data_IF_167620392121
#
_entry.id   IF_167620392121
#
_cell.length_a   1.000
_cell.length_b   1.000
_cell.length_c   1.000
_cell.angle_alpha   90.00
_cell.angle_beta   90.00
_cell.angle_gamma   90.00
#
_symmetry.space_group_name_H-M   'P 1'
#
loop_
_entity.id
_entity.type
_entity.pdbx_description
1 polymer ?
#
# COMPACT_ATOMS: atom_id res chain seq x y z
N UNK A 1 -1.02 -12.15 -20.15
CA UNK A 1 -0.73 -12.88 -19.27
C UNK A 1 0.85 -13.35 -19.03
N UNK A 2 1.84 -12.76 -18.45
CA UNK A 2 3.17 -13.25 -18.21
C UNK A 2 2.96 -14.70 -17.88
N UNK A 3 4.15 -15.72 -18.23
CA UNK A 3 4.24 -16.98 -17.54
C UNK A 3 4.62 -16.93 -16.31
N UNK A 4 4.53 -17.73 -15.63
CA UNK A 4 5.40 -18.08 -14.35
C UNK A 4 6.54 -18.17 -14.42
N UNK A 5 7.36 -17.84 -13.28
CA UNK A 5 8.71 -18.03 -13.25
C UNK A 5 9.35 -19.31 -12.95
N UNK A 6 10.43 -20.00 -13.64
CA UNK A 6 10.70 -21.47 -13.64
C UNK A 6 11.47 -21.51 -12.16
N UNK A 7 11.44 -22.79 -11.63
CA UNK A 7 11.81 -22.93 -10.33
C UNK A 7 13.17 -22.31 -10.35
N UNK A 8 14.78 -22.65 -11.17
CA UNK A 8 15.82 -21.80 -10.70
C UNK A 8 15.48 -20.33 -10.91
N UNK A 9 14.98 -20.03 -11.58
CA UNK A 9 14.90 -18.28 -11.60
C UNK A 9 13.52 -17.69 -10.33
N UNK A 10 13.09 -18.72 -9.51
CA UNK A 10 12.16 -18.29 -8.55
C UNK A 10 13.75 -17.86 -7.71
N UNK A 11 14.46 -19.36 -6.83
CA UNK A 11 15.50 -18.93 -6.33
C UNK A 11 16.61 -17.37 -6.23
N UNK A 12 16.43 -17.18 -7.75
CA UNK A 12 17.35 -15.98 -8.03
C UNK A 12 16.57 -14.32 -7.43
N UNK A 13 15.49 -14.88 -8.36
CA UNK A 13 14.36 -13.91 -7.70
C UNK A 13 13.90 -13.22 -6.27
N UNK A 14 14.17 -14.54 -5.21
CA UNK A 14 14.08 -14.58 -4.49
C UNK A 14 15.32 -13.83 -3.54
N UNK A 15 16.24 -14.74 -4.04
CA UNK A 15 17.95 -13.90 -3.42
C UNK A 15 18.12 -12.58 -3.63
N UNK A 16 17.71 -12.18 -4.67
CA UNK A 16 17.43 -11.16 -5.41
C UNK A 16 16.84 -9.94 -3.98
N UNK A 17 16.08 -9.88 -3.75
CA UNK A 17 14.72 -9.64 -2.89
C UNK A 17 15.48 -9.49 -1.29
N UNK A 18 16.33 -10.56 -1.55
CA UNK A 18 16.81 -10.38 0.27
C UNK A 18 17.69 -9.90 0.45
N UNK A 19 18.59 -9.51 -0.73
CA UNK A 19 20.06 -8.69 -1.15
C UNK A 19 19.32 -7.20 -0.85
N UNK A 20 18.33 -6.86 -1.61
CA UNK A 20 17.53 -5.45 -1.30
C UNK A 20 16.97 -5.30 -0.20
N UNK A 21 16.42 -6.44 0.73
CA UNK A 21 15.69 -5.96 2.27
C UNK A 21 17.07 -5.88 2.83
N UNK A 22 18.62 -6.43 2.79
CA UNK A 22 19.61 -5.89 3.60
C UNK A 22 19.87 -4.38 3.43
N UNK A 23 19.72 -3.68 2.50
CA UNK A 23 19.61 -2.58 1.47
C UNK A 23 20.74 -2.73 0.64
N UNK A 24 21.46 -3.36 -0.06
CA UNK A 24 22.50 -3.64 -1.09
C UNK A 24 21.58 -2.23 -2.31
N UNK A 25 22.53 -1.98 -3.51
CA UNK A 25 22.18 -1.42 -4.52
C UNK A 25 22.05 -2.48 -5.20
N UNK A 26 21.00 -1.93 -6.56
CA UNK A 26 20.77 -2.88 -7.70
C UNK A 26 22.03 -2.92 -8.12
N UNK A 27 22.93 -2.24 -8.16
CA UNK A 27 24.40 -2.73 -8.51
C UNK A 27 25.31 -3.62 -8.25
N UNK A 28 25.09 -3.80 -6.95
CA UNK A 28 25.74 -4.71 -5.95
C UNK A 28 25.52 -6.00 -5.87
N UNK A 29 23.84 -5.79 -6.38
CA UNK A 29 23.44 -7.39 -6.02
C UNK A 29 23.15 -7.67 -7.34
N UNK A 30 23.43 -7.08 -8.89
CA UNK A 30 23.79 -7.24 -9.94
C UNK A 30 25.53 -7.98 -9.83
N UNK A 31 26.15 -7.68 -9.47
CA UNK A 31 27.55 -8.09 -9.10
C UNK A 31 27.29 -9.52 -8.41
N UNK A 32 27.33 -9.60 -6.98
CA UNK A 32 26.67 -10.65 -6.23
C UNK A 32 26.39 -11.72 -7.00
N UNK A 33 25.03 -11.35 -7.66
CA UNK A 33 24.32 -12.50 -8.85
C UNK A 33 24.95 -12.50 -10.23
N UNK A 34 26.14 -11.83 -10.77
CA UNK A 34 27.25 -12.38 -11.66
C UNK A 34 25.74 -12.29 -12.73
N UNK A 35 25.12 -11.05 -12.77
CA UNK A 35 24.16 -10.93 -13.92
C UNK A 35 23.81 -9.25 -14.05
N UNK A 36 23.43 -8.95 -15.38
CA UNK A 36 23.10 -7.57 -15.70
C UNK A 36 21.87 -6.81 -15.04
N UNK A 37 22.35 -5.68 -14.43
CA UNK A 37 21.63 -4.68 -13.73
C UNK A 37 19.57 -4.25 -13.91
N UNK A 38 19.60 -5.05 -15.23
CA UNK A 38 18.57 -4.80 -15.85
C UNK A 38 17.79 -6.08 -15.48
N UNK A 39 18.56 -7.08 -15.56
CA UNK A 39 18.15 -8.07 -14.64
C UNK A 39 17.83 -8.67 -13.20
N UNK A 40 18.13 -7.53 -12.37
CA UNK A 40 17.80 -7.29 -11.19
C UNK A 40 16.32 -6.94 -10.91
N UNK A 41 16.46 -5.58 -12.25
CA UNK A 41 15.41 -4.95 -11.61
C UNK A 41 14.07 -5.88 -12.43
N UNK A 42 14.14 -6.44 -13.26
CA UNK A 42 13.53 -7.86 -13.94
C UNK A 42 13.21 -8.57 -12.51
N UNK A 43 13.62 -9.01 -11.75
CA UNK A 43 13.74 -9.94 -10.58
C UNK A 43 12.97 -9.07 -9.73
N UNK A 44 12.96 -7.71 -9.19
CA UNK A 44 11.88 -7.40 -8.79
C UNK A 44 10.47 -7.24 -8.45
N UNK A 45 10.41 -6.64 -10.04
CA UNK A 45 9.13 -6.77 -10.45
C UNK A 45 8.85 -8.02 -10.78
N UNK A 46 9.08 -9.09 -10.81
CA UNK A 46 8.85 -10.34 -11.19
C UNK A 46 8.43 -10.74 -9.74
N UNK A 47 9.28 -10.36 -8.95
CA UNK A 47 8.72 -10.65 -7.18
C UNK A 47 7.29 -10.44 -6.73
N UNK A 48 7.44 -8.89 -7.44
CA UNK A 48 5.81 -8.14 -6.71
C UNK A 48 4.95 -8.89 -7.32
N UNK A 49 5.05 -9.61 -8.64
CA UNK A 49 3.61 -10.16 -9.89
C UNK A 49 3.81 -11.73 -9.17
N UNK A 50 4.69 -12.12 -8.95
CA UNK A 50 4.44 -14.01 -8.73
C UNK A 50 5.14 -14.03 -7.51
N UNK A 51 4.74 -13.23 -6.19
CA UNK A 51 5.59 -13.74 -4.81
C UNK A 51 4.96 -14.89 -4.27
N UNK A 52 3.68 -15.51 -4.69
CA UNK A 52 3.06 -15.89 -3.48
C UNK A 52 3.59 -17.56 -4.10
N UNK A 53 3.61 -17.23 -5.80
CA UNK A 53 4.19 -18.41 -6.83
C UNK A 53 5.93 -19.19 -6.59
N UNK A 54 6.73 -17.86 -6.63
CA UNK A 54 7.66 -17.62 -5.99
C UNK A 54 8.73 -18.38 -4.87
N UNK A 55 7.05 -17.92 -3.67
CA UNK A 55 7.55 -18.63 -2.59
C UNK A 55 7.02 -20.12 -2.36
N UNK A 56 6.05 -20.30 -2.73
CA UNK A 56 5.22 -21.96 -2.76
C UNK A 56 6.56 -22.79 -3.94
N UNK A 57 7.03 -21.98 -4.83
CA UNK A 57 8.35 -22.96 -5.55
C UNK A 57 9.30 -23.37 -4.72
N UNK A 58 10.27 -22.27 -4.14
CA UNK A 58 11.25 -22.40 -3.32
C UNK A 58 11.14 -23.07 -2.20
N UNK A 59 9.85 -22.83 -1.17
CA UNK A 59 9.15 -23.31 0.08
C UNK A 59 9.25 -25.42 -0.45
N UNK A 60 8.49 -25.93 -1.37
CA UNK A 60 8.14 -27.03 -2.28
C UNK A 60 9.55 -27.68 -2.71
N UNK A 61 10.96 -27.20 -2.87
CA UNK A 61 12.17 -27.44 -3.36
C UNK A 61 12.60 -27.86 -1.58
N UNK A 62 12.23 -26.61 -0.34
CA UNK A 62 12.91 -26.89 0.51
C UNK A 62 12.15 -27.92 1.57
N UNK A 63 11.05 -28.29 0.86
CA UNK A 63 10.50 -29.38 1.89
C UNK A 63 10.64 -30.91 1.18
N UNK A 64 11.28 -31.19 0.16
CA UNK A 64 11.48 -32.08 -0.66
C UNK A 64 12.85 -32.33 -0.31
N UNK A 65 13.83 -31.46 0.06
CA UNK A 65 15.34 -32.13 0.78
C UNK A 65 15.26 -32.20 1.88
N UNK A 66 14.26 -31.79 2.52
CA UNK A 66 14.27 -31.92 4.15
C UNK A 66 13.67 -33.07 4.52
N UNK A 67 12.51 -33.64 3.53
CA UNK A 67 11.90 -35.12 3.41
C UNK A 67 13.38 -35.73 3.29
N UNK A 68 14.14 -35.77 2.59
CA UNK A 68 15.26 -36.48 2.03
C UNK A 68 15.82 -36.82 3.55
N UNK A 69 16.67 -35.86 4.03
CA UNK A 69 17.10 -35.77 5.28
C UNK A 69 16.37 -36.58 6.13
N UNK A 70 15.30 -36.71 6.54
CA UNK A 70 14.32 -37.02 7.36
C UNK A 70 14.31 -38.63 7.24
N UNK A 71 14.22 -39.28 5.89
CA UNK A 71 14.07 -40.43 5.29
C UNK A 71 15.89 -41.29 5.42
N UNK A 72 16.43 -40.58 6.02
CA UNK A 72 18.10 -41.24 5.43
C UNK A 72 18.24 -41.61 7.30
N UNK A 73 19.19 -43.18 7.00
CA UNK A 73 18.84 -44.37 8.43
C UNK A 73 19.77 -43.44 9.40
N UNK A 74 20.85 -42.84 8.91
CA UNK A 74 22.07 -42.06 10.11
C UNK A 74 21.64 -40.68 10.98
N UNK A 75 20.65 -40.13 10.38
CA UNK A 75 20.31 -38.84 10.84
C UNK A 75 20.38 -38.55 12.51
N UNK A 76 21.27 -37.81 12.84
CA UNK A 76 21.33 -37.38 14.37
C UNK A 76 20.17 -37.57 15.11
N UNK A 77 19.81 -37.45 15.90
CA UNK A 77 18.20 -37.54 16.50
C UNK A 77 17.84 -35.73 16.81
N UNK A 78 18.77 -35.44 17.21
CA UNK A 78 18.97 -33.82 17.42
C UNK A 78 18.40 -32.94 16.27
N UNK A 79 19.22 -33.65 15.12
CA UNK A 79 19.09 -33.10 13.71
C UNK A 79 17.79 -33.14 13.04
N UNK A 80 17.67 -34.46 13.26
CA UNK A 80 15.89 -35.24 13.00
C UNK A 80 15.20 -34.13 13.69
N UNK A 81 14.85 -34.00 15.07
CA UNK A 81 13.70 -33.28 15.86
C UNK A 81 13.51 -31.81 15.09
N UNK A 82 14.94 -30.62 15.12
CA UNK A 82 15.28 -29.73 14.17
C UNK A 82 14.53 -29.62 12.98
N UNK A 83 14.76 -30.57 12.18
CA UNK A 83 14.38 -30.29 10.75
C UNK A 83 13.19 -30.89 10.80
N UNK A 84 12.11 -31.34 11.46
CA UNK A 84 10.56 -31.78 11.80
C UNK A 84 10.12 -30.20 12.62
N UNK A 85 10.64 -30.09 13.36
CA UNK A 85 10.54 -28.17 13.70
C UNK A 85 10.16 -27.39 12.90
N UNK A 86 11.47 -27.51 11.75
CA UNK A 86 11.54 -26.51 10.37
C UNK A 86 10.59 -26.88 9.47
N UNK A 87 10.15 -27.80 9.43
CA UNK A 87 9.32 -28.44 8.16
C UNK A 87 7.86 -28.01 8.68
N UNK A 88 7.30 -28.27 10.08
CA UNK A 88 6.31 -27.72 10.61
C UNK A 88 5.88 -26.30 10.26
N UNK A 89 6.53 -25.27 10.76
CA UNK A 89 6.65 -24.02 10.52
C UNK A 89 6.92 -23.53 9.06
N UNK A 90 7.63 -24.22 8.38
CA UNK A 90 7.70 -23.67 7.04
C UNK A 90 6.03 -24.20 6.50
N UNK A 91 5.28 -25.58 6.85
CA UNK A 91 4.16 -25.57 6.30
C UNK A 91 3.07 -24.61 6.83
N UNK A 92 3.56 -24.16 8.08
CA UNK A 92 2.42 -23.22 8.50
C UNK A 92 1.95 -21.77 8.21
N UNK A 93 3.35 -21.61 7.63
CA UNK A 93 3.70 -19.90 6.73
C UNK A 93 3.17 -20.49 5.59
N UNK A 94 3.29 -21.77 4.47
CA UNK A 94 2.83 -21.79 3.65
C UNK A 94 1.31 -21.42 3.38
N UNK A 95 0.25 -22.13 4.41
CA UNK A 95 -0.75 -22.34 4.43
C UNK A 95 -1.35 -20.61 4.90
N UNK A 96 -0.83 -20.03 5.17
CA UNK A 96 -1.15 -18.53 5.78
C UNK A 96 -0.68 -17.71 4.46
N UNK A 97 0.05 -18.07 2.88
CA UNK A 97 0.48 -17.72 2.21
C UNK A 97 -0.96 -16.98 1.17
N UNK A 98 -1.96 -17.72 1.15
CA UNK A 98 -3.02 -17.45 0.46
C UNK A 98 -3.78 -16.18 1.00
N UNK A 99 -4.07 -16.76 2.03
CA UNK A 99 -4.92 -15.06 3.36
C UNK A 99 -3.73 -14.13 3.11
N UNK A 100 -2.90 -13.97 3.29
CA UNK A 100 -1.91 -12.76 3.14
C UNK A 100 -2.58 -12.41 1.66
N UNK A 101 -1.83 -13.06 0.75
CA UNK A 101 -2.60 -12.13 -0.48
C UNK A 101 -3.51 -12.05 -1.09
N UNK A 102 -4.64 -12.60 -0.47
CA UNK A 102 -6.26 -11.83 -0.38
C UNK A 102 -6.39 -10.99 0.30
N UNK A 103 -5.92 -10.74 1.86
CA UNK A 103 -5.47 -9.13 2.25
C UNK A 103 -4.69 -8.05 1.76
N UNK A 104 -3.78 -8.34 0.71
CA UNK A 104 -2.93 -7.38 -0.08
C UNK A 104 -3.73 -7.06 -0.89
N UNK A 105 -4.01 -7.87 -1.75
CA UNK A 105 -4.60 -7.61 -3.63
C UNK A 105 -6.18 -6.65 -2.99
N UNK A 106 -6.82 -7.06 -1.53
CA UNK A 106 -8.06 -6.56 -1.02
C UNK A 106 -7.73 -4.60 -1.15
N UNK A 107 -6.22 -4.45 -0.12
CA UNK A 107 -5.88 -3.28 0.15
C UNK A 107 -5.16 -2.84 -1.40
N UNK A 108 -4.42 -3.44 -1.91
CA UNK A 108 -4.65 -2.70 -3.37
C UNK A 108 -5.69 -2.41 -4.23
N UNK A 109 -6.41 -2.98 -4.15
CA UNK A 109 -8.11 -2.53 -4.90
C UNK A 109 -8.51 -1.67 -4.31
N UNK A 110 -8.40 -1.81 -2.65
CA UNK A 110 -8.77 -0.06 -2.29
C UNK A 110 -8.29 0.92 -2.09
N UNK A 111 -6.82 1.12 -2.60
CA UNK A 111 -5.96 2.09 -2.70
C UNK A 111 -5.93 2.42 -4.10
N UNK A 112 -6.40 1.22 -5.28
CA UNK A 112 -6.73 1.58 -6.39
C UNK A 112 -8.22 2.30 -7.06
N UNK A 113 -8.66 2.01 -5.91
CA UNK A 113 -10.30 2.51 -6.20
C UNK A 113 -10.46 3.62 -5.47
N UNK A 114 -9.37 3.88 -4.21
CA UNK A 114 -9.24 5.88 -4.12
C UNK A 114 -8.70 6.57 -4.32
N UNK A 115 -7.77 6.14 -5.46
CA UNK A 115 -6.80 6.44 -6.55
C UNK A 115 -7.53 7.33 -7.70
N UNK A 116 -8.57 6.33 -8.23
CA UNK A 116 -9.38 6.67 -8.96
C UNK A 116 -10.82 7.62 -8.66
N UNK A 117 -11.28 7.50 -7.71
CA UNK A 117 -11.91 8.20 -7.28
C UNK A 117 -11.36 9.88 -6.69
N UNK A 118 -10.48 9.68 -6.46
CA UNK A 118 -9.77 11.19 -6.10
C UNK A 118 -9.34 11.44 -8.15
N UNK A 119 -9.07 11.06 -9.07
CA UNK A 119 -8.99 11.26 -9.86
C UNK A 119 -10.08 11.65 -10.71
N UNK A 120 -11.03 10.95 -10.93
CA UNK A 120 -12.72 11.75 -10.83
C UNK A 120 -12.85 13.01 -10.37
N UNK A 121 -12.46 13.12 -9.22
CA UNK A 121 -13.23 13.98 -7.94
C UNK A 121 -11.78 15.40 -8.88
N UNK A 122 -11.02 15.16 -9.18
CA UNK A 122 -9.81 16.18 -10.02
C UNK A 122 -10.70 16.68 -11.15
N UNK A 123 -10.63 15.99 -12.21
CA UNK A 123 -12.00 15.87 -13.32
C UNK A 123 -12.74 16.63 -13.56
N UNK A 124 -13.77 16.44 -12.08
CA UNK A 124 -15.06 16.84 -12.12
C UNK A 124 -14.79 18.40 -11.33
N UNK A 125 -14.03 18.77 -10.96
CA UNK A 125 -13.54 19.77 -10.15
C UNK A 125 -12.94 20.86 -11.64
N UNK A 126 -12.34 20.38 -11.75
CA UNK A 126 -11.10 21.13 -14.04
C UNK A 126 -12.50 20.99 -14.54
N UNK A 127 -13.46 20.58 -14.71
CA UNK A 127 -14.97 20.54 -15.63
C UNK A 127 -16.03 22.01 -15.09
N UNK A 128 -16.33 21.71 -13.97
CA UNK A 128 -16.64 22.98 -12.89
C UNK A 128 -16.05 24.51 -13.30
N UNK A 129 -14.95 24.37 -12.69
CA UNK A 129 -13.76 25.68 -13.15
C UNK A 129 -14.03 26.50 -14.38
N UNK A 130 -13.70 25.11 -15.12
CA UNK A 130 -14.00 25.84 -17.10
C UNK A 130 -15.36 26.01 -17.41
N UNK A 131 -16.52 25.71 -16.54
CA UNK A 131 -17.60 25.98 -16.95
C UNK A 131 -18.26 27.39 -16.53
N UNK A 132 -17.10 27.53 -15.17
CA UNK A 132 -17.55 28.95 -14.66
C UNK A 132 -16.70 30.32 -15.01
N UNK A 133 -15.95 29.85 -15.64
CA UNK A 133 -15.12 30.61 -15.85
C UNK A 133 -14.65 31.23 -14.76
N UNK A 134 -13.49 32.45 -15.06
CA UNK A 134 -12.92 33.62 -13.97
C UNK A 134 -13.42 34.10 -13.16
N UNK A 135 -15.15 34.64 -13.09
CA UNK A 135 -15.73 34.98 -12.50
C UNK A 135 -17.28 34.62 -12.25
N UNK A 136 -17.09 33.18 -12.56
CA UNK A 136 -18.40 32.45 -12.28
C UNK A 136 -18.12 31.71 -10.73
N UNK A 137 -16.86 31.48 -10.29
CA UNK A 137 -16.72 30.94 -9.38
C UNK A 137 -17.03 32.03 -7.91
N UNK A 138 -16.89 33.04 -8.02
CA UNK A 138 -17.61 33.99 -6.93
C UNK A 138 -18.72 34.12 -6.87
N UNK A 139 -19.92 34.14 -8.05
CA UNK A 139 -21.18 33.88 -7.92
C UNK A 139 -21.89 32.78 -7.61
N UNK A 140 -21.35 31.66 -8.00
CA UNK A 140 -21.53 30.54 -7.37
C UNK A 140 -21.37 30.39 -5.44
N UNK A 141 -20.33 30.81 -5.24
CA UNK A 141 -19.68 31.17 -3.50
C UNK A 141 -21.18 32.33 -2.85
N UNK A 142 -21.73 32.92 -3.41
CA UNK A 142 -22.45 34.08 -3.08
C UNK A 142 -24.20 33.46 -2.99
N UNK A 143 -24.36 32.70 -3.88
CA UNK A 143 -25.31 31.92 -4.21
C UNK A 143 -25.80 31.08 -3.53
N UNK A 144 -24.64 30.24 -2.93
CA UNK A 144 -25.09 28.93 -2.59
C UNK A 144 -25.07 28.75 -0.59
N UNK A 145 -26.19 28.92 -0.75
CA UNK A 145 -26.55 29.57 1.05
C UNK A 145 -26.08 28.11 1.66
N UNK A 146 -25.38 28.33 2.19
CA UNK A 146 -24.23 27.29 3.20
C UNK A 146 -24.39 26.14 3.27
N UNK A 147 -23.36 25.72 3.33
CA UNK A 147 -22.19 24.61 3.42
C UNK A 147 -22.28 23.12 2.38
N UNK A 148 -23.18 23.18 1.28
CA UNK A 148 -23.18 22.64 0.05
C UNK A 148 -22.02 22.89 -1.14
N UNK A 149 -20.70 23.19 -0.55
CA UNK A 149 -19.83 22.51 -1.89
C UNK A 149 -19.83 21.61 -2.03
N UNK A 150 -20.42 21.31 -3.38
CA UNK A 150 -20.73 20.04 -4.18
C UNK A 150 -19.43 18.83 -4.10
N UNK A 151 -18.24 19.72 -4.38
CA UNK A 151 -17.16 19.54 -4.69
C UNK A 151 -16.09 19.14 -3.44
N UNK A 152 -16.12 19.42 -2.55
CA UNK A 152 -15.67 19.23 -1.30
C UNK A 152 -14.13 19.70 -1.29
N UNK A 153 -13.86 21.02 -2.12
CA UNK A 153 -12.48 21.38 -2.22
C UNK A 153 -12.46 22.11 -0.81
N UNK A 154 -11.17 21.47 -0.45
CA UNK A 154 -10.50 21.73 0.44
C UNK A 154 -10.29 23.14 1.50
N UNK A 155 -9.73 24.14 0.18
CA UNK A 155 -10.23 25.19 0.43
C UNK A 155 -11.00 26.14 0.85
N UNK A 156 -12.49 25.32 0.60
CA UNK A 156 -13.95 25.87 0.70
C UNK A 156 -14.36 25.69 1.90
N UNK A 157 -13.67 24.46 2.45
CA UNK A 157 -14.00 23.45 3.75
C UNK A 157 -13.43 24.60 4.78
N UNK A 158 -12.19 24.70 4.47
CA UNK A 158 -11.28 25.87 5.45
C UNK A 158 -11.88 26.95 5.62
N UNK A 159 -11.71 27.97 4.59
CA UNK A 159 -12.69 29.01 4.59
C UNK A 159 -14.19 29.20 5.58
N UNK A 160 -15.24 27.95 5.19
CA UNK A 160 -16.47 27.68 5.87
C UNK A 160 -16.00 27.73 6.90
N UNK A 161 -15.28 26.94 7.77
CA UNK A 161 -14.92 26.50 9.02
C UNK A 161 -14.04 27.53 9.60
N UNK A 162 -13.06 28.66 9.05
CA UNK A 162 -12.83 29.99 9.39
C UNK A 162 -13.75 31.05 9.79
N UNK A 163 -14.62 30.69 8.81
CA UNK A 163 -15.83 31.95 9.21
C UNK A 163 -16.62 31.68 10.15
N UNK A 164 -17.03 30.27 10.28
CA UNK A 164 -18.26 29.93 11.40
C UNK A 164 -16.92 29.98 12.80
N UNK A 165 -15.78 29.97 12.58
CA UNK A 165 -15.31 30.09 14.12
C UNK A 165 -15.28 31.65 14.54
N UNK A 166 -15.12 32.56 13.23
CA UNK A 166 -15.20 33.80 13.33
C UNK A 166 -16.26 34.20 14.01
N UNK A 167 -17.91 33.45 13.51
CA UNK A 167 -18.81 34.21 13.75
C UNK A 167 -19.17 33.77 15.44
N UNK A 168 -18.86 32.01 15.73
CA UNK A 168 -18.70 31.86 16.78
C UNK A 168 -18.29 32.73 17.69
N UNK A 169 -16.74 33.12 17.60
CA UNK A 169 -16.54 34.25 18.52
C UNK A 169 -16.56 35.47 18.80
N UNK A 170 -17.51 35.99 17.54
CA UNK A 170 -18.45 37.11 17.49
C UNK A 170 -19.69 36.97 18.43
N UNK A 171 -20.42 36.06 18.04
CA UNK A 171 -21.43 35.90 19.29
C UNK A 171 -20.85 35.38 20.49
N UNK A 172 -19.86 35.13 21.04
CA UNK A 172 -19.34 35.08 22.64
C UNK A 172 -19.03 36.32 22.83
N UNK A 173 -18.62 37.08 22.09
CA UNK A 173 -18.04 38.53 22.77
C UNK A 173 -19.31 39.47 22.80
N UNK A 174 -20.20 39.31 22.32
CA UNK A 174 -21.81 39.80 22.28
C UNK A 174 -22.65 39.45 23.44
N UNK A 175 -22.33 38.20 23.73
CA UNK A 175 -22.77 38.28 25.22
C UNK A 175 -22.18 38.12 26.39
N UNK A 176 -21.34 38.67 26.40
CA UNK A 176 -20.42 39.25 27.64
C UNK A 176 -20.57 40.90 27.96
N UNK A 177 -21.48 41.57 27.16
CA UNK A 177 -21.53 42.27 27.88
C UNK A 177 -22.84 42.62 28.77
N UNK A 178 -22.46 42.79 30.08
CA UNK A 178 -23.43 42.78 30.99
C UNK A 178 -24.48 44.27 30.97
N UNK A 179 -25.12 44.20 31.07
CA UNK A 179 -26.49 45.09 31.38
C UNK A 179 -25.76 46.13 32.38
N UNK A 180 -25.16 47.47 32.06
CA UNK A 180 -25.43 48.46 33.13
C UNK A 180 -25.71 49.69 33.06
N UNK A 181 -27.08 49.36 33.37
CA UNK A 181 -28.30 50.40 33.05
C UNK A 181 -29.39 50.18 34.72
N UNK A 182 -29.15 50.19 35.44
CA UNK A 182 -30.06 50.90 36.28
C UNK A 182 -29.25 52.27 37.02
N UNK A 183 -30.44 53.48 36.78
CA UNK A 183 -29.35 55.05 37.93
C UNK A 183 -29.07 54.26 39.80
#
# INVERSE_FOLDING_TARGET
MSNPPTPRRCRRILEAHHLDCQGLSPDAIAEQLRCARSTVYAYFRDFQLHRAHILRTVAADRLADQVHILTTPDTDPDQHRQTVAATRELRLLLQSLPAIHEEEDRRREQELAAATAAAEARTRALEFETRLGPDGHERYMHESRAGQCVLGCLQCITEFRQRQAEEQAKRRMTRTQPDQSSP
#
